data_IF_865882313224
#
_entry.id   IF_865882313224
#
_cell.length_a   1.000
_cell.length_b   1.000
_cell.length_c   1.000
_cell.angle_alpha   90.00
_cell.angle_beta   90.00
_cell.angle_gamma   90.00
#
_symmetry.space_group_name_H-M   'P 1'
#
loop_
_entity.id
_entity.type
_entity.pdbx_description
1 polymer ?
#
# COMPACT_ATOMS: atom_id res chain seq x y z
N UNK A 1 -28.70 -2.45 8.13
CA UNK A 1 -28.21 -1.56 6.61
C UNK A 1 -29.93 -0.95 6.49
N UNK A 2 -30.79 -1.38 6.25
CA UNK A 2 -32.41 -0.90 5.54
C UNK A 2 -32.93 0.07 7.22
N UNK A 3 -32.88 -1.25 7.95
CA UNK A 3 -33.32 -0.21 9.54
C UNK A 3 -32.26 1.63 9.73
N UNK A 4 -30.96 2.12 9.69
CA UNK A 4 -30.11 2.38 9.74
C UNK A 4 -30.74 3.57 8.11
N UNK A 5 -31.23 3.39 7.38
CA UNK A 5 -31.32 4.25 5.80
C UNK A 5 -32.80 4.83 6.54
N UNK A 6 -33.77 3.84 6.75
CA UNK A 6 -35.09 4.31 7.58
C UNK A 6 -34.81 5.89 8.25
N UNK A 7 -34.10 4.91 9.93
CA UNK A 7 -33.90 5.94 10.86
C UNK A 7 -32.95 7.91 10.27
N UNK A 8 -31.89 7.33 9.06
CA UNK A 8 -31.51 8.68 8.64
C UNK A 8 -32.61 9.43 7.73
N UNK A 9 -33.57 8.63 6.91
CA UNK A 9 -34.50 9.65 6.27
C UNK A 9 -35.56 10.22 7.40
N UNK A 10 -35.89 9.51 8.46
CA UNK A 10 -36.73 10.43 9.36
C UNK A 10 -35.92 11.73 10.04
N UNK A 11 -34.22 11.29 10.73
CA UNK A 11 -34.21 12.19 10.98
C UNK A 11 -33.78 13.76 9.99
N UNK A 12 -33.39 13.56 8.93
CA UNK A 12 -33.41 14.43 7.77
C UNK A 12 -34.65 15.34 7.82
N UNK A 13 -35.87 14.50 7.87
CA UNK A 13 -37.30 15.01 7.49
C UNK A 13 -37.07 16.07 8.71
N UNK A 14 -36.83 15.41 9.84
CA UNK A 14 -37.70 16.19 11.26
C UNK A 14 -36.33 17.21 11.31
N UNK A 15 -35.27 17.42 11.27
CA UNK A 15 -34.31 18.64 11.20
C UNK A 15 -34.66 19.70 9.99
N UNK A 16 -35.71 19.29 8.95
CA UNK A 16 -35.97 20.23 7.56
C UNK A 16 -37.08 20.91 8.54
N UNK A 17 -38.35 20.60 8.97
CA UNK A 17 -38.99 21.05 9.50
C UNK A 17 -38.95 21.70 11.14
N UNK A 18 -37.63 21.64 11.73
CA UNK A 18 -37.71 22.03 13.23
C UNK A 18 -36.70 23.59 12.49
N UNK A 19 -35.93 23.43 11.42
CA UNK A 19 -35.18 24.84 10.68
C UNK A 19 -36.55 25.42 10.22
N UNK A 20 -37.20 25.44 9.68
CA UNK A 20 -38.54 26.10 8.84
C UNK A 20 -38.83 26.68 10.35
N UNK A 21 -39.53 25.84 11.05
CA UNK A 21 -40.10 25.86 12.65
C UNK A 21 -39.18 27.12 13.42
N UNK A 22 -37.65 26.74 13.53
CA UNK A 22 -36.98 27.87 13.74
C UNK A 22 -36.81 29.16 13.48
N UNK A 23 -36.23 29.14 12.51
CA UNK A 23 -36.45 30.36 11.18
C UNK A 23 -37.64 31.34 11.39
N UNK A 24 -38.95 30.32 11.30
CA UNK A 24 -40.26 31.68 11.71
C UNK A 24 -40.20 32.32 12.97
N UNK A 25 -39.84 31.67 14.12
CA UNK A 25 -39.76 31.82 15.16
C UNK A 25 -38.27 33.26 15.79
N UNK A 26 -37.37 33.42 14.64
CA UNK A 26 -36.61 34.04 14.91
C UNK A 26 -36.46 35.47 13.90
N UNK A 27 -37.80 35.26 13.12
CA UNK A 27 -37.94 36.07 11.66
C UNK A 27 -37.02 36.19 10.69
N UNK A 28 -36.23 34.72 10.55
CA UNK A 28 -34.94 35.00 9.27
C UNK A 28 -35.37 33.56 8.49
N UNK A 29 -34.47 33.59 7.30
CA UNK A 29 -34.77 32.57 6.52
C UNK A 29 -34.31 31.06 6.63
N UNK A 30 -34.89 30.29 6.26
CA UNK A 30 -34.61 29.00 6.94
C UNK A 30 -33.08 28.79 6.07
N UNK A 31 -32.44 29.16 5.33
CA UNK A 31 -31.53 29.57 4.58
C UNK A 31 -29.94 29.81 5.37
N UNK A 32 -30.47 30.82 6.45
CA UNK A 32 -29.78 31.71 7.30
C UNK A 32 -29.57 30.80 8.38
N UNK A 33 -30.03 29.82 8.75
CA UNK A 33 -29.80 28.55 10.30
C UNK A 33 -29.04 27.56 9.24
N UNK A 34 -28.15 28.03 10.13
CA UNK A 34 -26.98 26.34 9.87
C UNK A 34 -27.22 25.43 11.27
N UNK A 35 -27.86 24.60 11.20
CA UNK A 35 -27.61 23.32 12.07
C UNK A 35 -26.87 22.42 12.09
N UNK A 36 -26.13 21.92 12.39
CA UNK A 36 -24.72 20.94 12.60
C UNK A 36 -25.40 19.45 13.12
N UNK A 37 -25.54 18.32 12.81
CA UNK A 37 -26.21 17.48 13.20
C UNK A 37 -24.54 16.45 13.61
N UNK A 38 -24.41 16.09 14.66
CA UNK A 38 -23.45 15.18 15.43
C UNK A 38 -22.94 14.03 14.17
N UNK A 39 -24.31 13.99 13.47
CA UNK A 39 -24.07 12.60 12.48
C UNK A 39 -23.21 13.42 11.42
N UNK A 40 -23.68 14.64 10.86
CA UNK A 40 -23.39 15.46 9.70
C UNK A 40 -21.49 15.50 10.03
N UNK A 41 -21.20 15.96 10.91
CA UNK A 41 -20.37 16.68 11.78
C UNK A 41 -19.17 15.20 11.50
N UNK A 42 -19.47 14.12 11.83
CA UNK A 42 -19.32 12.84 11.28
C UNK A 42 -18.81 11.96 9.88
N UNK A 43 -19.96 12.71 9.21
CA UNK A 43 -19.41 12.08 7.82
C UNK A 43 -18.50 13.06 7.18
N UNK A 44 -18.77 14.31 7.54
CA UNK A 44 -17.99 15.27 6.94
C UNK A 44 -16.14 14.86 7.51
N UNK A 45 -16.01 14.04 8.65
CA UNK A 45 -14.57 13.89 9.48
C UNK A 45 -14.62 12.75 8.66
N UNK A 46 -15.41 11.68 8.12
CA UNK A 46 -15.08 10.39 7.65
C UNK A 46 -14.82 10.91 5.83
N UNK A 47 -15.07 11.40 5.23
CA UNK A 47 -14.91 11.79 4.49
C UNK A 47 -13.44 12.71 3.57
N UNK A 48 -12.98 13.21 4.95
CA UNK A 48 -11.65 13.92 5.02
C UNK A 48 -10.63 13.06 4.91
N UNK A 49 -10.82 11.81 6.12
CA UNK A 49 -10.29 10.80 6.41
C UNK A 49 -9.94 10.07 5.03
N UNK A 50 -11.04 9.79 4.27
CA UNK A 50 -10.94 8.92 3.13
C UNK A 50 -10.27 10.04 2.23
N UNK A 51 -10.66 11.06 2.23
CA UNK A 51 -9.31 11.68 0.95
C UNK A 51 -8.12 12.13 1.27
N UNK A 52 -7.85 12.28 2.44
CA UNK A 52 -6.43 12.34 3.08
C UNK A 52 -5.66 11.01 3.22
N UNK A 53 -6.13 9.29 3.51
CA UNK A 53 -5.89 8.26 3.04
C UNK A 53 -5.70 7.98 1.38
N UNK A 54 -6.12 8.22 0.51
CA UNK A 54 -6.43 8.54 -0.83
C UNK A 54 -5.34 9.41 -1.45
N UNK A 55 -5.17 10.20 -0.86
CA UNK A 55 -3.59 11.06 -0.90
C UNK A 55 -2.36 10.19 -0.43
N UNK A 56 -2.60 9.85 0.68
CA UNK A 56 -1.51 9.33 1.35
C UNK A 56 -1.24 7.62 0.52
N UNK A 57 -2.03 6.92 0.59
CA UNK A 57 -2.27 5.80 -0.44
C UNK A 57 -1.28 6.30 -1.80
N UNK A 58 -1.83 7.45 -2.91
CA UNK A 58 -1.10 7.85 -3.90
C UNK A 58 0.09 7.88 -3.93
N UNK A 59 1.22 8.40 -2.74
CA UNK A 59 2.11 9.18 -2.69
C UNK A 59 3.31 7.42 -2.37
N UNK A 60 2.54 6.85 -1.66
CA UNK A 60 2.35 5.27 -1.24
C UNK A 60 2.98 4.81 -2.57
N UNK A 61 2.07 4.74 -3.55
CA UNK A 61 2.29 3.68 -4.61
C UNK A 61 3.16 4.19 -5.50
N UNK A 62 3.19 5.71 -5.40
CA UNK A 62 4.28 6.19 -6.50
C UNK A 62 5.42 5.82 -5.81
N UNK A 63 6.12 6.07 -4.38
CA UNK A 63 7.02 5.30 -4.03
C UNK A 63 7.48 3.80 -3.64
N UNK A 64 6.24 3.08 -3.74
CA UNK A 64 6.58 1.55 -4.27
C UNK A 64 6.87 1.62 -5.60
N UNK A 65 6.35 2.29 -6.84
CA UNK A 65 6.62 2.30 -8.21
C UNK A 65 8.13 2.57 -8.15
N UNK A 66 9.00 3.21 -7.52
CA UNK A 66 10.13 3.55 -7.26
C UNK A 66 11.48 3.02 -7.03
N UNK A 67 10.69 2.55 -5.41
CA UNK A 67 10.98 1.28 -4.90
C UNK A 67 11.53 0.23 -5.79
N UNK A 68 10.32 0.07 -6.28
CA UNK A 68 9.85 -1.65 -7.73
C UNK A 68 11.68 -1.17 -8.82
N UNK A 69 11.31 -0.59 -9.06
CA UNK A 69 12.26 0.21 -10.33
C UNK A 69 13.68 -0.26 -9.58
N UNK A 70 14.00 0.43 -8.46
CA UNK A 70 15.29 0.13 -8.00
C UNK A 70 15.76 -1.20 -7.55
N UNK A 71 14.81 -2.11 -7.00
CA UNK A 71 14.62 -3.50 -7.41
C UNK A 71 14.81 -4.19 -8.84
N UNK A 72 14.37 -3.81 -9.70
CA UNK A 72 14.67 -4.33 -10.76
C UNK A 72 15.81 -4.19 -11.50
N UNK A 73 16.11 -2.45 -11.10
CA UNK A 73 17.89 -1.99 -11.99
C UNK A 73 18.89 -3.23 -10.91
N UNK A 74 18.67 -3.26 -9.45
CA UNK A 74 19.73 -4.02 -8.82
C UNK A 74 19.80 -5.44 -8.90
N UNK A 75 18.53 -6.29 -9.41
CA UNK A 75 18.55 -7.49 -9.74
C UNK A 75 19.06 -7.52 -11.34
N UNK A 76 19.11 -6.75 -12.63
CA UNK A 76 19.37 -6.62 -13.98
C UNK A 76 21.14 -6.47 -13.26
N UNK A 77 21.57 -5.64 -12.58
CA UNK A 77 22.90 -6.08 -12.77
C UNK A 77 23.72 -6.99 -11.57
N UNK A 78 22.86 -7.52 -10.90
CA UNK A 78 23.40 -9.08 -9.99
C UNK A 78 23.17 -9.98 -11.47
N UNK A 79 21.87 -10.11 -12.32
CA UNK A 79 22.20 -11.00 -13.69
C UNK A 79 23.48 -10.72 -14.54
N UNK A 80 24.15 -9.72 -14.69
CA UNK A 80 24.89 -9.54 -15.58
C UNK A 80 26.12 -9.43 -15.09
N UNK A 81 26.10 -9.42 -13.64
CA UNK A 81 27.96 -10.10 -12.73
C UNK A 81 27.91 -11.64 -12.88
N UNK A 82 26.25 -12.03 -12.73
CA UNK A 82 26.13 -13.49 -12.71
C UNK A 82 26.40 -14.28 -13.86
N UNK A 83 26.15 -13.63 -15.46
CA UNK A 83 26.05 -14.26 -16.11
C UNK A 83 27.30 -15.57 -16.61
N UNK A 84 28.16 -15.80 -16.31
CA UNK A 84 29.01 -16.43 -16.88
C UNK A 84 28.99 -17.89 -15.44
N UNK A 85 28.20 -17.55 -14.39
CA UNK A 85 27.60 -18.65 -13.70
C UNK A 85 26.22 -19.25 -13.88
N UNK A 86 25.49 -18.53 -14.05
CA UNK A 86 24.51 -18.58 -14.55
C UNK A 86 24.58 -19.85 -16.40
N UNK A 87 25.83 -19.37 -16.97
CA UNK A 87 25.95 -20.19 -17.94
C UNK A 87 26.24 -21.58 -17.61
N UNK A 88 27.01 -21.85 -16.81
CA UNK A 88 27.71 -22.82 -16.28
C UNK A 88 27.07 -23.96 -15.46
N UNK A 89 25.92 -23.29 -14.89
CA UNK A 89 24.73 -23.88 -14.23
C UNK A 89 23.68 -24.63 -15.61
N UNK A 90 23.65 -23.60 -16.25
CA UNK A 90 22.66 -24.25 -17.44
C UNK A 90 23.31 -25.51 -18.46
N UNK A 91 24.96 -25.05 -18.36
CA UNK A 91 25.77 -26.20 -19.33
C UNK A 91 26.04 -27.51 -19.06
N UNK A 92 25.40 -27.35 -17.40
CA UNK A 92 25.61 -28.46 -16.39
C UNK A 92 24.03 -29.34 -16.16
N UNK A 93 23.25 -28.58 -17.26
CA UNK A 93 21.41 -28.86 -17.11
C UNK A 93 20.52 -28.94 -16.72
N UNK A 94 20.77 -27.29 -15.37
CA UNK A 94 19.99 -27.01 -15.18
C UNK A 94 19.11 -25.99 -15.87
N UNK A 95 17.38 -26.39 -15.19
CA UNK A 95 16.58 -25.90 -16.13
C UNK A 95 16.53 -24.40 -16.01
N UNK A 96 15.60 -23.85 -16.80
CA UNK A 96 15.29 -22.10 -17.03
C UNK A 96 14.64 -22.24 -16.40
N UNK A 97 13.53 -23.19 -15.34
CA UNK A 97 13.03 -22.74 -14.02
C UNK A 97 13.45 -22.99 -13.10
N UNK A 98 14.46 -23.23 -12.73
CA UNK A 98 15.57 -23.47 -11.70
C UNK A 98 15.97 -22.45 -11.41
N UNK A 99 16.56 -21.55 -12.44
CA UNK A 99 17.18 -20.03 -12.39
C UNK A 99 16.02 -18.71 -12.26
N UNK A 100 15.00 -19.09 -12.68
CA UNK A 100 13.89 -18.07 -12.81
C UNK A 100 13.22 -18.40 -11.21
N UNK A 101 13.01 -19.87 -10.28
CA UNK A 101 12.72 -19.40 -9.18
C UNK A 101 13.38 -19.15 -8.23
N UNK A 102 14.79 -19.18 -8.86
CA UNK A 102 16.16 -18.56 -7.74
C UNK A 102 15.71 -17.21 -7.82
N UNK A 103 15.98 -16.52 -8.94
CA UNK A 103 15.69 -14.87 -8.93
C UNK A 103 15.13 -14.60 -8.30
N UNK A 104 13.50 -14.94 -8.64
CA UNK A 104 12.04 -14.90 -7.99
C UNK A 104 12.16 -14.71 -6.19
N UNK A 105 12.81 -16.02 -5.94
CA UNK A 105 12.99 -16.05 -4.39
C UNK A 105 13.72 -14.84 -3.84
N UNK A 106 14.87 -14.93 -3.95
CA UNK A 106 16.02 -13.59 -4.00
C UNK A 106 15.25 -11.98 -4.19
N UNK A 107 14.71 -11.89 -4.99
CA UNK A 107 13.55 -10.38 -5.18
C UNK A 107 12.68 -10.78 -3.92
N UNK A 108 11.56 -11.91 -3.90
CA UNK A 108 10.87 -11.49 -2.76
C UNK A 108 11.58 -11.73 -1.18
N UNK A 109 12.75 -12.41 -1.03
CA UNK A 109 13.53 -12.37 0.31
C UNK A 109 14.05 -10.84 0.66
N UNK A 110 14.66 -10.40 -0.75
CA UNK A 110 14.76 -8.91 -0.55
C UNK A 110 13.71 -7.88 0.12
N UNK A 111 12.69 -7.82 -0.54
CA UNK A 111 11.57 -6.96 -0.59
C UNK A 111 10.70 -7.18 0.79
N UNK A 112 10.72 -8.56 1.11
CA UNK A 112 10.04 -8.93 2.79
C UNK A 112 11.03 -8.36 3.79
N UNK A 113 12.53 -8.81 3.41
CA UNK A 113 13.79 -7.65 4.51
C UNK A 113 12.97 -6.24 4.60
N UNK A 114 12.99 -5.52 3.46
CA UNK A 114 12.82 -4.18 3.40
C UNK A 114 11.20 -3.61 3.84
N UNK A 115 10.50 -4.64 3.89
CA UNK A 115 9.28 -4.56 3.99
C UNK A 115 8.82 -5.00 5.57
N UNK A 116 9.90 -5.68 6.19
CA UNK A 116 9.70 -5.57 7.52
C UNK A 116 10.64 -4.81 8.51
N UNK A 117 11.64 -3.79 7.56
CA UNK A 117 12.34 -2.31 8.44
C UNK A 117 11.46 -1.80 8.06
N UNK A 118 10.64 -1.79 7.15
CA UNK A 118 9.57 -0.48 6.64
C UNK A 118 8.48 -0.75 7.77
N UNK A 119 7.89 -1.56 8.43
CA UNK A 119 7.46 -1.71 9.11
C UNK A 119 7.58 -1.70 11.37
N UNK A 120 9.25 -1.94 11.40
CA UNK A 120 9.70 -1.70 11.99
C UNK A 120 9.68 0.32 12.28
N UNK A 121 10.10 0.60 11.39
CA UNK A 121 9.83 2.29 11.17
C UNK A 121 8.91 3.01 11.42
N UNK A 122 7.58 2.21 10.27
CA UNK A 122 6.43 2.85 10.71
C UNK A 122 6.15 2.82 12.45
N UNK A 123 5.80 1.57 12.77
CA UNK A 123 5.14 1.11 13.93
C UNK A 123 5.60 2.18 14.89
N UNK A 124 7.25 2.01 14.90
CA UNK A 124 7.86 2.99 15.33
C UNK A 124 7.79 4.09 15.97
N UNK A 125 7.42 4.96 14.53
CA UNK A 125 7.41 6.28 14.34
C UNK A 125 5.69 6.68 14.92
N UNK A 126 5.08 5.76 14.60
CA UNK A 126 3.46 6.09 15.18
C UNK A 126 3.09 5.64 16.39
N UNK A 127 3.69 4.98 17.05
CA UNK A 127 3.55 4.62 18.67
C UNK A 127 4.44 6.14 19.05
N UNK A 128 5.88 6.26 18.69
CA UNK A 128 6.50 7.52 19.03
C UNK A 128 5.35 8.89 19.14
N UNK A 129 4.92 8.94 17.66
CA UNK A 129 3.69 10.24 17.82
C UNK A 129 3.13 10.44 19.01
N UNK A 130 2.27 9.18 19.17
CA UNK A 130 1.41 8.45 19.88
C UNK A 130 1.61 8.88 21.23
N UNK A 131 2.39 8.06 21.13
CA UNK A 131 3.00 8.71 23.30
C UNK A 131 3.42 10.04 23.53
N UNK A 132 4.05 11.15 22.18
CA UNK A 132 4.03 12.43 22.42
C UNK A 132 2.81 13.14 22.58
N UNK A 133 1.92 12.59 21.84
CA UNK A 133 0.40 13.33 21.50
C UNK A 133 -0.78 12.59 22.52
N UNK A 134 -0.07 11.77 23.37
CA UNK A 134 -1.42 11.53 24.48
C UNK A 134 -2.49 10.35 23.90
N UNK A 135 -2.12 9.83 22.14
CA UNK A 135 -2.76 8.94 22.21
C UNK A 135 -2.60 7.05 22.47
N UNK A 136 -3.44 6.80 22.26
CA UNK A 136 -3.21 4.94 22.16
C UNK A 136 -3.31 4.62 20.88
N UNK A 137 -2.61 3.95 20.37
CA UNK A 137 -1.97 3.96 19.13
C UNK A 137 -1.92 2.00 19.27
N UNK A 138 -3.56 1.33 18.49
CA UNK A 138 -3.41 0.01 18.52
C UNK A 138 -3.14 -0.54 16.86
N UNK A 139 -2.19 -1.26 17.22
CA UNK A 139 -1.27 -1.91 16.27
C UNK A 139 -2.21 -3.83 16.16
N UNK A 140 -2.89 -3.90 14.42
CA UNK A 140 -3.69 -5.09 14.24
C UNK A 140 -2.25 -6.07 13.57
N UNK A 141 -1.80 -7.17 14.48
CA UNK A 141 -0.83 -7.67 13.71
C UNK A 141 -1.06 -8.36 12.43
N UNK A 142 -2.38 -8.22 12.09
CA UNK A 142 -3.02 -8.85 10.55
C UNK A 142 -2.64 -7.91 9.40
N UNK A 143 -2.33 -6.56 9.96
CA UNK A 143 -1.73 -5.59 8.70
C UNK A 143 -0.13 -5.73 8.74
N UNK A 144 0.95 -5.91 9.87
CA UNK A 144 1.74 -6.52 9.78
C UNK A 144 2.01 -7.74 8.97
N UNK A 145 1.36 -8.62 8.93
CA UNK A 145 1.44 -9.30 7.84
C UNK A 145 1.20 -9.31 6.63
N UNK A 146 0.21 -8.80 6.52
CA UNK A 146 -0.69 -8.25 5.03
C UNK A 146 0.86 -7.40 4.25
N UNK A 147 1.70 -6.25 5.42
CA UNK A 147 2.29 -5.25 4.63
C UNK A 147 3.46 -6.26 4.02
N UNK A 148 4.02 -6.98 4.79
CA UNK A 148 5.72 -7.79 4.78
C UNK A 148 4.90 -8.75 3.84
N UNK A 149 3.69 -9.41 3.46
CA UNK A 149 3.72 -10.27 2.46
C UNK A 149 3.30 -9.55 1.13
N UNK A 150 2.64 -8.27 1.49
CA UNK A 150 2.55 -7.06 -0.13
C UNK A 150 3.96 -6.59 -0.09
N UNK A 151 4.62 -6.58 0.41
CA UNK A 151 6.23 -6.56 -0.01
C UNK A 151 6.75 -7.15 -0.71
N UNK A 152 6.64 -8.68 -0.61
CA UNK A 152 7.07 -9.86 -1.26
C UNK A 152 6.82 -9.96 -2.34
N UNK A 153 5.02 -9.89 -2.33
CA UNK A 153 4.69 -9.74 -3.62
C UNK A 153 5.11 -9.08 -4.69
N UNK A 154 5.17 -7.73 -4.64
CA UNK A 154 6.09 -6.60 -4.91
C UNK A 154 6.82 -6.81 -5.30
N UNK A 155 8.39 -7.38 -4.65
CA UNK A 155 9.70 -7.68 -4.89
C UNK A 155 9.59 -9.37 -6.30
N UNK A 156 8.53 -9.65 -6.00
CA UNK A 156 8.33 -10.86 -7.11
C UNK A 156 7.83 -10.06 -8.78
N UNK A 157 7.08 -9.27 -8.00
CA UNK A 157 6.34 -8.44 -9.57
C UNK A 157 7.84 -7.52 -10.36
N UNK A 158 8.55 -6.99 -9.51
CA UNK A 158 9.89 -6.66 -10.54
C UNK A 158 10.67 -7.14 -10.68
N UNK A 159 10.99 -8.26 -9.31
CA UNK A 159 11.50 -9.17 -10.28
C UNK A 159 11.68 -10.53 -11.27
N UNK A 160 10.55 -10.21 -12.12
CA UNK A 160 9.90 -11.20 -12.52
C UNK A 160 10.81 -10.67 -13.80
N UNK A 161 11.10 -9.64 -14.74
CA UNK A 161 11.79 -9.32 -15.74
C UNK A 161 13.07 -9.91 -15.91
N UNK A 162 14.05 -9.21 -14.52
CA UNK A 162 15.33 -9.49 -14.51
C UNK A 162 15.11 -10.74 -14.51
N UNK A 163 14.69 -11.89 -13.87
CA UNK A 163 14.61 -13.76 -13.07
C UNK A 163 14.41 -14.04 -14.93
N UNK A 164 13.61 -13.49 -15.75
CA UNK A 164 13.26 -14.38 -16.84
C UNK A 164 14.61 -13.78 -17.58
N UNK A 165 15.16 -12.59 -17.96
CA UNK A 165 15.52 -12.61 -18.36
C UNK A 165 17.35 -13.23 -18.29
N UNK A 166 18.02 -13.29 -16.86
CA UNK A 166 19.02 -14.70 -16.61
C UNK A 166 18.12 -16.08 -16.95
N UNK A 167 17.23 -16.33 -16.72
CA UNK A 167 17.05 -17.68 -17.08
C UNK A 167 17.08 -18.06 -18.54
N UNK A 168 16.42 -17.14 -19.32
CA UNK A 168 16.54 -17.32 -20.85
C UNK A 168 17.97 -17.17 -21.78
N UNK A 169 18.68 -17.13 -20.86
CA UNK A 169 20.22 -16.29 -21.17
C UNK A 169 20.98 -17.91 -21.68
N UNK A 170 21.80 -17.53 -23.26
CA UNK A 170 22.16 -18.80 -23.59
C UNK A 170 23.70 -19.50 -23.50
N UNK A 171 23.67 -20.46 -22.44
CA UNK A 171 25.31 -21.14 -22.14
C UNK A 171 25.97 -20.60 -23.02
N UNK A 172 26.14 -20.79 -24.45
CA UNK A 172 27.14 -20.16 -25.01
C UNK A 172 27.79 -18.94 -24.94
N UNK A 173 26.83 -18.03 -24.90
CA UNK A 173 26.75 -16.67 -25.12
C UNK A 173 27.48 -16.12 -23.80
N UNK A 174 26.69 -17.06 -22.53
CA UNK A 174 26.91 -16.27 -21.08
C UNK A 174 28.62 -16.72 -20.85
N UNK A 175 29.27 -18.16 -21.41
CA UNK A 175 30.35 -18.62 -21.40
C UNK A 175 31.58 -17.68 -22.35
N UNK A 176 31.09 -16.81 -23.40
CA UNK A 176 31.81 -16.21 -24.43
C UNK A 176 32.09 -14.88 -23.71
N UNK A 177 31.01 -14.12 -22.61
CA UNK A 177 31.54 -13.07 -21.70
C UNK A 177 32.64 -12.75 -20.90
N UNK A 178 33.89 -12.16 -21.41
CA UNK A 178 34.97 -11.80 -20.82
C UNK A 178 34.56 -10.24 -19.81
#
# INVERSE_FOLDING_TARGET
AASDVYKRQNLDQFFSQFKAYAAKMHGRQPEDMYMYTAMQEMTSVDSMMGNLSMAVGGIAAISLLVGGIGIMNIMLVSVTERTREIGIRKALGARTRDVLIQFLTESAILSACGGIIGVILGVGTVSLGGFLLGFAVVIKPAVIIVAVSFSAVVGIFFGLYPASKAAQADPIDALRYE
#
